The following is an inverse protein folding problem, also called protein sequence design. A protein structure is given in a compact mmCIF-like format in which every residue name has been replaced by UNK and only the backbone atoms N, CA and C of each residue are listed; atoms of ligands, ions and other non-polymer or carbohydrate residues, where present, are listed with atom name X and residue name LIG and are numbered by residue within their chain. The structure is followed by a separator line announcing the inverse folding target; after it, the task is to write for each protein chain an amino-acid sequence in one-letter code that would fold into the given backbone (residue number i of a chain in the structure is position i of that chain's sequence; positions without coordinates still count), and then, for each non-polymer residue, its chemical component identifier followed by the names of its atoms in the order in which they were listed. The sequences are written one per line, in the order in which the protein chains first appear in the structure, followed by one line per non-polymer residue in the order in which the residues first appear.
data_IF_608537147649
#
_entry.id   IF_608537147649
#
_cell.length_a   1.000
_cell.length_b   1.000
_cell.length_c   1.000
_cell.angle_alpha   90.00
_cell.angle_beta   90.00
_cell.angle_gamma   90.00
#
_symmetry.space_group_name_H-M   'P 1'
#
loop_
_entity.id
_entity.type
_entity.pdbx_description
1 polymer ?
#
# COMPACT_ATOMS: atom_id res chain seq x y z
N UNK A 1 25.80 29.19 -1.33
CA UNK A 1 25.28 29.38 0.12
C UNK A 1 24.47 31.32 0.23
N UNK A 2 24.51 32.37 -0.89
CA UNK A 2 23.89 33.32 -1.08
C UNK A 2 22.72 33.43 -1.52
N UNK A 3 21.95 32.22 -1.31
CA UNK A 3 20.43 32.10 -1.00
C UNK A 3 19.71 31.45 0.03
N UNK A 4 20.43 31.11 0.95
CA UNK A 4 19.90 29.86 2.09
C UNK A 4 19.15 30.59 3.06
N UNK A 5 18.87 32.24 3.36
CA UNK A 5 17.85 32.77 3.91
C UNK A 5 16.74 33.05 2.89
N UNK A 6 16.27 32.97 1.86
CA UNK A 6 15.38 32.48 0.63
C UNK A 6 14.97 31.03 0.81
N UNK A 7 15.64 29.87 0.94
CA UNK A 7 15.37 28.59 0.76
C UNK A 7 15.13 28.53 2.49
N UNK A 8 15.79 28.99 2.93
CA UNK A 8 15.08 28.76 4.75
C UNK A 8 13.88 29.39 5.15
N UNK A 9 13.53 30.37 4.32
CA UNK A 9 12.12 31.23 4.41
C UNK A 9 11.26 30.59 3.39
N UNK A 10 11.20 29.84 2.49
CA UNK A 10 10.52 28.99 1.46
C UNK A 10 10.05 27.84 2.28
N UNK A 11 11.37 27.15 2.88
CA UNK A 11 10.65 25.74 3.75
C UNK A 11 10.24 26.31 4.86
N UNK A 12 10.08 27.09 5.96
CA UNK A 12 9.71 27.31 6.95
C UNK A 12 8.42 27.58 6.37
N UNK A 13 7.52 28.30 5.41
CA UNK A 13 6.47 28.90 4.63
C UNK A 13 5.98 27.48 4.13
N UNK A 14 6.45 26.32 3.59
CA UNK A 14 6.09 25.23 3.42
C UNK A 14 5.49 24.55 4.50
N UNK A 15 6.34 24.70 5.56
CA UNK A 15 5.89 23.54 6.98
C UNK A 15 4.90 23.97 7.63
N UNK A 16 4.79 25.42 7.91
CA UNK A 16 4.20 26.11 8.34
C UNK A 16 2.41 25.43 8.71
N UNK A 17 1.96 25.30 7.41
CA UNK A 17 0.51 24.98 8.08
C UNK A 17 0.37 23.43 8.56
N UNK A 18 1.16 22.77 8.36
CA UNK A 18 1.48 21.87 8.76
C UNK A 18 1.75 21.40 10.93
N UNK A 19 2.94 22.26 10.72
CA UNK A 19 3.83 22.46 12.24
C UNK A 19 2.72 22.99 12.64
N UNK A 20 1.45 24.37 12.56
CA UNK A 20 0.67 24.76 13.36
C UNK A 20 -0.37 24.20 13.96
N UNK A 21 -0.35 22.88 13.53
CA UNK A 21 -1.76 21.72 13.50
C UNK A 21 -1.69 21.80 15.53
N UNK A 22 -2.13 22.07 15.82
CA UNK A 22 -2.37 21.42 17.14
C UNK A 22 -3.72 20.12 17.68
N UNK A 23 -3.93 20.16 16.82
CA UNK A 23 -4.68 18.36 16.85
C UNK A 23 -3.83 17.06 16.80
N UNK A 24 -2.69 17.50 16.53
CA UNK A 24 -1.66 16.64 15.97
C UNK A 24 -0.19 16.51 17.06
N UNK A 25 0.02 15.84 17.90
CA UNK A 25 1.06 15.85 18.84
C UNK A 25 2.28 16.19 17.80
N UNK A 26 3.49 17.48 18.27
CA UNK A 26 4.24 17.69 17.81
C UNK A 26 4.77 17.09 16.59
N UNK A 27 5.31 15.48 17.65
CA UNK A 27 6.04 14.70 17.60
C UNK A 27 5.65 14.04 16.12
N UNK A 28 4.23 13.90 15.55
CA UNK A 28 3.68 13.36 14.42
C UNK A 28 3.90 14.69 13.24
N UNK A 29 3.53 15.88 13.73
CA UNK A 29 3.82 17.01 13.01
C UNK A 29 5.12 17.05 12.20
N UNK A 30 6.66 16.29 12.82
CA UNK A 30 7.60 16.73 12.82
C UNK A 30 7.86 15.24 11.95
N UNK A 31 7.27 14.00 12.23
CA UNK A 31 7.44 12.94 11.94
C UNK A 31 7.20 12.80 10.01
N UNK A 32 6.00 13.96 9.69
CA UNK A 32 5.49 13.81 8.80
C UNK A 32 6.33 14.68 7.01
N UNK A 33 7.40 15.34 8.07
CA UNK A 33 8.19 15.72 7.32
C UNK A 33 9.47 15.47 7.46
N UNK A 34 10.05 14.66 8.57
CA UNK A 34 11.05 13.98 9.31
C UNK A 34 11.18 12.45 8.41
N UNK A 35 10.37 12.23 7.86
CA UNK A 35 10.11 10.44 6.80
C UNK A 35 10.30 10.89 5.63
N UNK A 36 10.28 12.33 4.76
CA UNK A 36 10.52 12.54 4.06
C UNK A 36 11.66 12.52 3.56
N UNK A 37 12.42 11.96 4.51
CA UNK A 37 14.20 12.04 4.11
C UNK A 37 14.61 11.12 3.14
N UNK A 38 13.88 9.82 3.15
CA UNK A 38 13.70 8.78 2.38
C UNK A 38 13.94 8.84 0.66
N UNK A 39 13.18 10.12 0.30
CA UNK A 39 12.99 10.66 -0.69
C UNK A 39 14.28 11.88 -1.23
N UNK A 40 15.45 12.04 -0.59
CA UNK A 40 16.32 12.73 -0.24
C UNK A 40 17.76 12.22 0.08
N UNK A 41 17.40 10.66 0.80
CA UNK A 41 19.00 9.78 1.32
C UNK A 41 19.43 9.15 0.41
N UNK A 42 19.21 9.72 -1.39
CA UNK A 42 20.07 9.01 -2.25
C UNK A 42 19.66 7.77 -2.96
N UNK A 43 18.64 7.14 -2.21
CA UNK A 43 17.90 6.10 -2.97
C UNK A 43 16.73 6.28 -3.95
N UNK A 44 16.93 7.62 -4.35
CA UNK A 44 15.96 8.08 -5.29
C UNK A 44 16.97 8.40 -6.92
N UNK A 45 15.76 7.62 -8.02
CA UNK A 45 16.65 7.76 -9.61
C UNK A 45 15.61 8.47 -10.11
N UNK A 46 16.23 9.61 -11.03
CA UNK A 46 15.43 10.61 -12.03
C UNK A 46 15.86 10.73 -12.75
N UNK A 47 14.96 10.27 -14.10
CA UNK A 47 15.70 10.47 -15.51
C UNK A 47 15.74 11.71 -15.96
N UNK A 48 16.19 12.40 -17.15
CA UNK A 48 16.01 13.39 -17.85
C UNK A 48 14.64 12.79 -18.63
N UNK A 49 14.21 14.23 -18.98
CA UNK A 49 12.27 14.62 -19.29
C UNK A 49 12.91 13.72 -21.24
N UNK A 50 12.04 12.94 -21.73
CA UNK A 50 11.70 12.57 -23.42
C UNK A 50 10.59 12.82 -23.55
N UNK A 51 10.24 11.58 -24.93
CA UNK A 51 9.24 12.12 -25.80
C UNK A 51 8.66 10.55 -25.09
N UNK A 52 7.39 10.60 -24.20
CA UNK A 52 6.43 9.86 -23.82
C UNK A 52 6.55 10.28 -22.42
N UNK A 53 7.86 10.73 -21.56
CA UNK A 53 7.95 10.83 -20.05
C UNK A 53 8.45 12.53 -20.10
N UNK A 54 7.33 13.88 -19.69
CA UNK A 54 7.59 14.70 -19.87
C UNK A 54 8.07 15.09 -18.87
N UNK A 55 8.12 14.60 -17.62
CA UNK A 55 8.94 14.38 -16.13
C UNK A 55 10.21 13.69 -15.81
N UNK A 56 10.53 12.82 -17.27
CA UNK A 56 11.25 11.72 -16.65
C UNK A 56 10.33 10.44 -15.88
N UNK A 57 11.84 9.49 -15.97
CA UNK A 57 10.99 8.41 -14.72
C UNK A 57 11.67 8.69 -13.43
N UNK A 58 11.03 8.37 -12.89
CA UNK A 58 11.44 8.40 -11.13
C UNK A 58 11.26 6.93 -10.53
N UNK A 59 11.81 6.99 -9.41
CA UNK A 59 11.48 6.09 -8.42
C UNK A 59 12.33 5.79 -7.21
N UNK A 60 11.71 5.52 -5.95
CA UNK A 60 12.91 5.42 -4.72
C UNK A 60 12.89 4.00 -4.46
N UNK A 61 13.87 3.55 -3.99
CA UNK A 61 14.34 2.10 -3.54
C UNK A 61 13.33 2.06 -2.28
N UNK A 62 13.25 0.64 -2.18
CA UNK A 62 12.39 0.46 -1.15
C UNK A 62 13.22 0.45 0.41
N UNK A 63 14.13 0.04 0.16
CA UNK A 63 15.44 0.39 1.03
C UNK A 63 16.82 0.39 0.87
N UNK A 64 17.85 0.04 1.68
CA UNK A 64 19.31 0.14 0.58
C UNK A 64 19.52 -1.25 1.19
N UNK A 65 19.00 -2.15 2.24
CA UNK A 65 19.16 -3.30 1.83
C UNK A 65 17.91 -4.60 1.10
N UNK A 66 17.21 -3.95 0.71
CA UNK A 66 16.53 -4.35 -0.45
C UNK A 66 16.10 -3.42 -1.62
N UNK A 67 17.13 -3.26 -1.99
CA UNK A 67 17.68 -1.80 -3.14
C UNK A 67 16.76 -2.35 -4.87
N UNK A 68 15.90 -2.29 -5.03
CA UNK A 68 14.87 -2.19 -6.12
C UNK A 68 14.35 -1.24 -5.97
N UNK A 69 13.68 -0.72 -7.11
CA UNK A 69 13.26 0.92 -7.26
C UNK A 69 11.56 0.33 -6.92
N UNK A 70 10.53 1.21 -6.33
CA UNK A 70 8.96 1.19 -5.98
C UNK A 70 8.19 -0.32 -6.03
N UNK A 71 8.79 -0.54 -4.62
CA UNK A 71 7.56 -2.28 -4.76
C UNK A 71 6.63 -1.73 -4.13
N UNK A 72 5.43 -2.06 -5.32
CA UNK A 72 4.09 -1.48 -5.22
C UNK A 72 3.03 -1.67 -4.43
N UNK A 73 3.26 -2.97 -3.44
CA UNK A 73 2.73 -3.65 -2.08
C UNK A 73 3.31 -2.33 -1.18
N UNK A 74 4.56 -2.12 -1.17
CA UNK A 74 5.27 -1.22 -0.13
C UNK A 74 5.01 0.44 -0.37
N UNK A 75 4.91 1.01 -2.04
CA UNK A 75 4.39 2.00 -2.13
C UNK A 75 2.94 2.58 -2.33
N UNK A 76 2.14 0.86 -1.94
CA UNK A 76 0.87 1.66 -1.37
C UNK A 76 0.33 2.17 -0.70
N UNK A 77 1.16 2.10 0.60
CA UNK A 77 1.61 2.83 1.63
C UNK A 77 1.70 4.27 1.66
N UNK A 78 3.37 3.79 1.16
CA UNK A 78 4.20 5.03 1.74
C UNK A 78 4.20 6.40 0.41
N UNK A 79 3.42 5.99 -0.79
CA UNK A 79 3.35 7.03 -1.74
C UNK A 79 2.12 8.33 -1.66
N UNK A 80 1.74 8.13 -0.47
CA UNK A 80 0.63 9.73 -0.43
C UNK A 80 1.53 10.55 -0.18
N UNK A 81 3.05 10.53 0.05
CA UNK A 81 3.29 11.57 0.64
C UNK A 81 3.90 12.25 -0.63
N UNK A 82 4.20 11.30 -2.08
CA UNK A 82 4.33 11.76 -3.29
C UNK A 82 3.58 12.22 -3.61
N UNK A 83 2.51 11.54 -4.19
CA UNK A 83 0.85 12.45 -4.14
C UNK A 83 0.91 13.69 -3.93
N UNK A 84 0.87 13.87 -2.50
CA UNK A 84 0.06 15.03 -1.86
C UNK A 84 1.57 16.27 -2.24
N UNK A 85 2.67 15.84 -2.26
CA UNK A 85 3.82 17.66 -2.65
C UNK A 85 4.38 17.48 -4.34
N UNK A 86 4.24 16.34 -4.71
CA UNK A 86 5.17 16.26 -6.08
C UNK A 86 4.29 15.03 -6.98
N UNK A 87 3.40 15.26 -7.36
CA UNK A 87 1.79 14.65 -7.99
C UNK A 87 2.63 14.16 -9.61
N UNK A 88 3.28 14.80 -9.96
CA UNK A 88 3.81 14.32 -11.29
C UNK A 88 4.71 13.47 -11.53
N UNK A 89 5.72 13.33 -10.15
CA UNK A 89 6.58 12.22 -9.88
C UNK A 89 5.95 10.73 -9.84
N UNK A 90 4.85 11.15 -8.67
CA UNK A 90 3.71 9.67 -8.27
C UNK A 90 3.35 9.02 -9.78
N UNK A 91 2.78 10.02 -10.70
CA UNK A 91 2.06 9.97 -12.05
C UNK A 91 3.37 9.18 -12.93
N UNK A 92 4.52 9.53 -12.65
CA UNK A 92 5.80 8.89 -13.74
C UNK A 92 5.95 7.81 -12.90
N UNK A 93 5.73 7.18 -11.87
CA UNK A 93 5.86 6.06 -11.23
C UNK A 93 4.76 4.70 -12.00
N UNK A 94 3.87 5.34 -11.97
CA UNK A 94 2.22 4.67 -12.04
C UNK A 94 2.08 3.94 -13.90
N UNK A 95 3.14 5.35 -14.55
CA UNK A 95 3.11 5.14 -15.94
C UNK A 95 4.19 4.00 -16.21
N UNK A 96 5.01 4.05 -15.17
CA UNK A 96 6.35 2.87 -15.65
C UNK A 96 5.48 1.77 -15.14
N UNK A 97 5.10 1.18 -14.12
CA UNK A 97 3.95 0.32 -13.94
C UNK A 97 2.92 0.04 -14.99
N UNK A 98 2.29 1.07 -15.91
CA UNK A 98 1.41 0.99 -17.10
C UNK A 98 1.85 0.19 -18.29
N UNK A 99 3.63 0.42 -18.38
CA UNK A 99 4.81 -0.03 -19.04
C UNK A 99 5.06 -1.39 -19.07
N UNK A 100 5.23 -1.44 -17.69
CA UNK A 100 5.95 -2.87 -17.44
C UNK A 100 4.43 -4.18 -16.80
N UNK A 101 3.44 -3.80 -17.04
CA UNK A 101 1.71 -4.68 -16.92
C UNK A 101 1.90 -5.44 -17.77
N UNK A 102 2.12 -5.51 -19.69
CA UNK A 102 2.05 -5.56 -20.84
C UNK A 102 3.40 -6.30 -20.88
N UNK A 103 3.97 -6.04 -20.57
CA UNK A 103 5.38 -6.75 -20.74
C UNK A 103 5.71 -7.88 -20.15
N UNK A 104 6.86 -8.69 -20.97
CA UNK A 104 7.12 -10.53 -20.16
C UNK A 104 8.60 -10.43 -20.38
N UNK A 105 9.14 -10.90 -19.98
CA UNK A 105 10.59 -11.48 -19.37
C UNK A 105 10.51 -12.96 -19.23
N UNK A 106 10.56 -13.90 -20.12
CA UNK A 106 11.14 -15.31 -19.70
C UNK A 106 12.36 -16.07 -19.25
N UNK A 107 13.14 -15.30 -18.39
CA UNK A 107 14.60 -15.56 -18.36
C UNK A 107 14.30 -16.24 -17.08
N UNK A 108 14.47 -17.42 -16.92
CA UNK A 108 14.21 -18.24 -15.97
C UNK A 108 15.15 -17.95 -14.21
N UNK A 109 14.48 -17.42 -13.53
CA UNK A 109 15.04 -17.30 -12.33
C UNK A 109 15.10 -18.51 -10.90
N UNK A 110 15.55 -19.02 -10.42
CA UNK A 110 15.83 -19.76 -8.92
C UNK A 110 14.35 -19.29 -7.81
N UNK A 111 13.51 -19.42 -7.38
CA UNK A 111 13.03 -18.77 -5.91
C UNK A 111 13.29 -19.29 -4.85
N UNK A 112 13.77 -18.35 -4.25
CA UNK A 112 14.50 -18.71 -2.73
C UNK A 112 13.71 -19.16 -1.91
N UNK A 113 12.61 -18.68 -1.70
CA UNK A 113 11.53 -19.13 -0.41
C UNK A 113 11.78 -20.59 -0.94
N UNK A 114 11.18 -21.14 -1.98
CA UNK A 114 10.96 -22.78 -1.71
C UNK A 114 12.38 -23.43 -1.47
N UNK A 115 13.73 -22.73 -1.46
CA UNK A 115 15.14 -23.15 -1.24
C UNK A 115 15.05 -23.10 0.23
N UNK A 116 14.73 -22.03 0.43
CA UNK A 116 15.16 -22.12 2.54
C UNK A 116 13.50 -22.93 2.73
N UNK A 117 12.52 -22.93 2.62
CA UNK A 117 11.84 -24.45 3.21
C UNK A 117 11.76 -25.55 2.72
N UNK A 118 13.14 -26.12 2.02
CA UNK A 118 14.05 -27.20 1.37
C UNK A 118 12.89 -28.34 0.55
N UNK A 119 12.43 -27.36 -0.37
CA UNK A 119 11.64 -27.80 -0.94
C UNK A 119 12.75 -28.21 -2.58
N UNK A 120 13.86 -27.75 -2.32
CA UNK A 120 14.61 -27.49 -3.77
C UNK A 120 14.73 -26.21 -4.65
N UNK A 121 14.99 -26.95 -5.59
CA UNK A 121 15.44 -25.32 -6.91
C UNK A 121 13.88 -25.54 -7.92
N UNK A 122 13.04 -24.19 -7.41
CA UNK A 122 12.36 -24.49 -8.34
C UNK A 122 12.58 -22.75 -9.39
N UNK A 123 12.42 -22.73 -10.58
CA UNK A 123 12.47 -21.84 -11.23
C UNK A 123 11.11 -21.10 -11.20
N UNK A 124 10.94 -19.96 -12.03
CA UNK A 124 9.82 -19.34 -12.44
C UNK A 124 10.61 -18.36 -13.54
N UNK A 125 9.59 -17.56 -14.80
CA UNK A 125 10.19 -16.45 -15.45
C UNK A 125 10.21 -15.44 -14.46
N UNK A 126 11.21 -14.40 -14.85
CA UNK A 126 11.14 -13.32 -14.43
C UNK A 126 9.87 -12.23 -14.12
N UNK A 127 9.28 -12.27 -15.66
CA UNK A 127 8.13 -11.67 -15.48
C UNK A 127 7.13 -12.12 -16.62
N UNK A 128 5.58 -12.49 -16.15
CA UNK A 128 4.76 -13.05 -17.22
C UNK A 128 3.57 -11.84 -17.47
N UNK A 129 3.36 -11.74 -19.18
CA UNK A 129 2.45 -10.78 -19.71
C UNK A 129 1.36 -10.45 -18.90
N UNK A 130 1.29 -9.50 -18.61
CA UNK A 130 -0.02 -8.96 -17.74
C UNK A 130 0.38 -8.90 -16.19
N UNK A 131 1.06 -10.12 -15.64
CA UNK A 131 1.21 -9.91 -14.43
C UNK A 131 1.53 -8.29 -13.85
N UNK A 132 1.35 -8.16 -12.68
CA UNK A 132 1.51 -6.26 -12.20
C UNK A 132 3.47 -6.90 -11.39
N UNK A 133 4.35 -6.00 -11.66
CA UNK A 133 5.18 -6.67 -11.36
C UNK A 133 5.69 -5.87 -9.97
N UNK A 134 6.25 -6.81 -9.03
CA UNK A 134 6.60 -6.28 -7.54
C UNK A 134 7.06 -4.90 -7.69
N UNK A 135 8.33 -4.85 -8.55
CA UNK A 135 9.24 -3.66 -8.44
C UNK A 135 9.73 -3.15 -10.00
N UNK A 136 10.35 -1.88 -10.09
CA UNK A 136 10.58 -1.52 -11.16
C UNK A 136 12.01 -1.84 -11.42
N UNK A 137 12.93 -2.51 -10.70
CA UNK A 137 13.74 -3.09 -11.03
C UNK A 137 14.91 -2.42 -9.93
N UNK A 138 16.43 -2.76 -10.14
CA UNK A 138 17.52 -2.86 -9.46
C UNK A 138 18.59 -1.21 -9.63
N UNK A 139 19.37 -1.05 -8.95
CA UNK A 139 20.63 -0.03 -9.14
C UNK A 139 21.69 -0.77 -10.18
N UNK A 140 21.48 -2.22 -10.29
CA UNK A 140 22.83 -2.87 -11.01
C UNK A 140 21.84 -3.11 -12.23
N UNK A 141 20.97 -3.00 -12.66
CA UNK A 141 20.23 -3.64 -13.92
C UNK A 141 19.77 -2.40 -15.00
N UNK A 142 19.24 -2.85 -15.44
CA UNK A 142 18.14 -1.77 -16.31
C UNK A 142 16.87 -0.89 -15.66
N UNK A 143 16.72 -0.51 -14.73
CA UNK A 143 15.70 0.46 -13.64
C UNK A 143 14.61 0.80 -14.94
N UNK A 144 12.94 0.06 -14.52
CA UNK A 144 12.01 0.85 -15.34
C UNK A 144 12.18 -0.56 -16.56
N UNK A 145 12.90 -0.99 -16.57
CA UNK A 145 12.94 -1.53 -18.46
C UNK A 145 12.89 -3.57 -18.13
N UNK A 146 13.33 -3.85 -17.00
CA UNK A 146 14.13 -4.97 -16.18
C UNK A 146 13.28 -4.93 -14.66
N UNK A 147 11.96 -5.16 -14.64
CA UNK A 147 11.51 -5.07 -13.57
C UNK A 147 11.07 -6.76 -13.17
N UNK A 148 10.67 -6.75 -11.83
CA UNK A 148 10.65 -7.95 -10.99
C UNK A 148 12.25 -8.35 -10.30
N UNK A 149 13.15 -7.65 -9.90
CA UNK A 149 14.52 -7.79 -9.37
C UNK A 149 14.25 -8.70 -8.45
N UNK A 150 13.53 -8.47 -7.78
CA UNK A 150 13.37 -9.97 -6.32
C UNK A 150 12.99 -11.08 -6.89
N UNK A 151 13.86 -12.39 -6.38
CA UNK A 151 12.91 -13.63 -6.70
C UNK A 151 13.51 -14.42 -5.30
N UNK A 152 13.27 -13.77 -4.65
CA UNK A 152 12.67 -14.85 -3.08
C UNK A 152 11.07 -15.33 -3.25
N UNK A 153 10.37 -14.50 -4.03
CA UNK A 153 9.34 -14.54 -4.34
C UNK A 153 9.00 -14.97 -5.69
N UNK A 154 7.97 -15.56 -6.31
CA UNK A 154 7.41 -15.60 -7.56
C UNK A 154 6.65 -14.47 -7.53
N UNK A 155 6.95 -13.36 -7.89
CA UNK A 155 5.78 -12.34 -8.09
C UNK A 155 4.99 -12.11 -8.76
N UNK A 156 4.73 -13.14 -9.81
CA UNK A 156 3.88 -13.42 -11.03
C UNK A 156 2.83 -13.93 -10.27
N UNK A 157 2.85 -14.18 -8.93
CA UNK A 157 1.65 -15.48 -8.11
C UNK A 157 1.48 -14.45 -7.80
N UNK A 158 1.46 -13.15 -6.95
CA UNK A 158 0.98 -12.48 -5.89
C UNK A 158 -0.40 -11.93 -6.29
N UNK A 159 -1.42 -12.01 -5.05
CA UNK A 159 -2.24 -11.21 -5.36
C UNK A 159 -2.98 -10.13 -4.92
N UNK A 160 -1.96 -9.25 -4.24
CA UNK A 160 -2.08 -7.81 -4.22
C UNK A 160 -1.83 -6.72 -5.10
N UNK A 161 -0.49 -6.90 -6.05
CA UNK A 161 -0.28 -6.28 -6.56
C UNK A 161 -1.08 -5.82 -7.44
N UNK A 162 -1.78 -6.67 -8.12
CA UNK A 162 -2.92 -5.84 -8.89
C UNK A 162 -4.03 -5.09 -8.74
N UNK A 163 -4.26 -5.12 -7.70
CA UNK A 163 -5.28 -4.75 -6.95
C UNK A 163 -4.84 -3.53 -6.26
N UNK A 164 -3.19 -3.36 -5.61
CA UNK A 164 -2.59 -2.10 -5.17
C UNK A 164 -2.32 -1.18 -6.60
N UNK A 165 -1.68 -1.46 -7.97
CA UNK A 165 -1.33 -0.54 -8.93
C UNK A 165 -2.77 -0.06 -9.35
N UNK A 166 -4.26 -0.72 -9.62
CA UNK A 166 -5.57 -0.06 -9.87
C UNK A 166 -5.84 1.29 -8.37
N UNK A 167 -5.59 0.42 -7.42
CA UNK A 167 -6.14 1.86 -6.42
C UNK A 167 -5.43 2.95 -6.40
N UNK A 168 -3.75 2.41 -6.58
CA UNK A 168 -2.83 3.73 -6.23
C UNK A 168 -3.33 4.60 -7.65
N UNK A 169 -3.82 4.05 -8.96
CA UNK A 169 -4.11 4.72 -10.27
C UNK A 169 -5.42 6.13 -10.48
N UNK A 170 -6.52 5.30 -9.35
CA UNK A 170 -7.38 6.06 -9.17
C UNK A 170 -7.17 7.14 -8.05
N UNK A 171 -6.33 6.32 -7.05
CA UNK A 171 -6.32 7.47 -6.06
C UNK A 171 -5.03 8.95 -6.40
N UNK A 172 -4.54 8.22 -7.77
CA UNK A 172 -3.82 9.80 -7.99
C UNK A 172 -4.53 10.27 -8.77
N UNK A 173 -5.23 9.47 -9.59
CA UNK A 173 -6.44 10.61 -10.67
C UNK A 173 -6.99 11.66 -9.50
N UNK A 174 -7.93 11.02 -8.32
CA UNK A 174 -8.87 11.88 -7.84
C UNK A 174 -8.36 12.75 -6.70
N UNK A 175 -7.17 12.35 -6.06
CA UNK A 175 -6.38 13.48 -4.68
C UNK A 175 -4.96 13.74 -5.37
N UNK A 176 -5.13 13.97 -6.63
CA UNK A 176 -4.34 14.82 -7.11
C UNK A 176 -4.31 16.44 -6.69
N UNK A 177 -3.40 17.16 -6.27
CA UNK A 177 -3.51 18.61 -5.97
C UNK A 177 -3.59 19.59 -6.89
N UNK A 178 -3.10 18.64 -8.00
CA UNK A 178 -3.28 19.86 -9.56
C UNK A 178 -4.53 19.67 -10.46
N UNK A 179 -5.66 18.61 -9.48
CA UNK A 179 -6.46 18.07 -10.31
C UNK A 179 -6.61 16.73 -10.80
N UNK A 180 -7.68 16.49 -11.46
CA UNK A 180 -8.12 15.29 -12.71
C UNK A 180 -7.21 15.05 -13.46
N UNK A 181 -6.33 14.23 -13.77
CA UNK A 181 -6.01 14.47 -14.91
C UNK A 181 -6.42 13.22 -15.90
N UNK A 182 -7.68 13.20 -16.74
CA UNK A 182 -7.90 12.79 -17.53
C UNK A 182 -7.05 11.61 -18.41
N UNK A 183 -6.13 12.01 -18.74
CA UNK A 183 -4.87 11.86 -19.63
C UNK A 183 -4.32 10.91 -19.29
N UNK A 184 -3.79 10.76 -18.45
CA UNK A 184 -3.35 9.90 -17.25
C UNK A 184 -4.13 8.72 -16.74
N UNK A 185 -5.10 8.89 -16.30
CA UNK A 185 -6.21 8.23 -16.31
C UNK A 185 -6.22 7.05 -17.13
N UNK A 186 -6.68 7.76 -18.73
CA UNK A 186 -6.92 6.94 -19.47
C UNK A 186 -5.92 6.29 -20.11
N UNK A 187 -4.45 6.68 -19.65
CA UNK A 187 -2.69 6.02 -19.98
C UNK A 187 -2.26 4.81 -19.58
N UNK A 188 -3.30 4.79 -18.10
CA UNK A 188 -3.29 3.56 -17.26
C UNK A 188 -4.10 3.00 -17.41
N UNK A 189 -5.40 3.00 -17.81
CA UNK A 189 -6.62 1.95 -17.97
C UNK A 189 -6.45 0.87 -18.61
N UNK A 190 -5.51 0.50 -20.00
CA UNK A 190 -5.34 -0.35 -20.36
C UNK A 190 -4.56 -1.72 -19.71
N UNK A 191 -3.60 -1.07 -19.20
CA UNK A 191 -2.67 -2.05 -17.51
C UNK A 191 -3.70 -1.95 -16.47
N UNK A 192 -4.30 -1.91 -15.97
CA UNK A 192 -5.19 -1.47 -15.07
C UNK A 192 -5.89 -3.15 -15.11
N UNK A 193 -6.95 -2.97 -16.74
CA UNK A 193 -7.91 -3.88 -17.01
C UNK A 193 -7.05 -5.21 -17.11
N UNK A 194 -5.65 -5.30 -17.67
CA UNK A 194 -5.15 -6.49 -18.14
C UNK A 194 -4.13 -7.16 -16.75
N UNK A 195 -4.30 -6.31 -15.45
CA UNK A 195 -3.53 -6.68 -14.16
C UNK A 195 -4.98 -7.41 -13.77
N UNK A 196 -6.65 -6.52 -13.78
CA UNK A 196 -7.24 -7.36 -12.72
C UNK A 196 -7.96 -8.62 -13.42
N UNK A 197 -7.69 -8.30 -15.12
CA UNK A 197 -8.01 -9.93 -15.68
C UNK A 197 -7.34 -10.83 -15.32
N UNK A 198 -6.04 -10.46 -15.13
CA UNK A 198 -4.40 -11.84 -14.65
C UNK A 198 -4.77 -12.13 -13.34
N UNK A 199 -4.88 -11.36 -12.74
CA UNK A 199 -5.33 -11.38 -11.23
C UNK A 199 -6.57 -12.66 -11.01
N UNK A 200 -7.80 -12.30 -11.42
CA UNK A 200 -9.47 -13.03 -12.16
C UNK A 200 -8.60 -14.64 -12.17
N UNK A 201 -7.43 -14.88 -12.58
CA UNK A 201 -7.34 -16.23 -12.93
C UNK A 201 -6.74 -16.77 -11.60
N UNK A 202 -6.94 -16.48 -10.28
CA UNK A 202 -6.51 -16.92 -9.29
C UNK A 202 -7.74 -17.15 -8.81
N UNK A 203 -8.95 -16.78 -9.30
CA UNK A 203 -9.94 -17.15 -8.59
C UNK A 203 -10.19 -18.67 -9.12
N UNK A 204 -9.92 -19.54 -8.12
CA UNK A 204 -9.65 -21.03 -9.30
C UNK A 204 -11.32 -22.07 -8.81
N UNK A 205 -11.68 -21.62 -7.97
CA UNK A 205 -13.09 -22.36 -6.89
C UNK A 205 -14.19 -21.41 -7.80
N UNK A 206 -14.01 -20.03 -8.62
CA UNK A 206 -14.86 -19.69 -9.18
C UNK A 206 -16.17 -19.13 -8.37
N UNK A 207 -15.42 -18.57 -6.66
CA UNK A 207 -16.18 -17.77 -5.66
C UNK A 207 -16.57 -16.40 -5.68
N UNK A 208 -15.54 -15.63 -7.04
CA UNK A 208 -15.06 -14.16 -7.38
C UNK A 208 -14.19 -13.76 -6.61
N UNK A 209 -13.64 -14.30 -5.42
CA UNK A 209 -12.31 -14.10 -5.10
C UNK A 209 -11.28 -14.46 -5.78
N UNK A 210 -9.88 -13.81 -5.37
CA UNK A 210 -8.75 -14.40 -5.75
C UNK A 210 -7.95 -15.30 -4.63
N UNK A 211 -7.78 -16.87 -4.78
CA UNK A 211 -7.19 -17.69 -4.17
C UNK A 211 -5.63 -17.74 -3.93
N UNK A 212 -5.12 -16.88 -2.71
CA UNK A 212 -3.25 -17.49 -2.18
C UNK A 212 -2.96 -18.99 -2.29
N UNK A 213 -2.14 -19.01 -2.56
CA UNK A 213 -1.24 -20.37 -3.08
C UNK A 213 -0.76 -21.20 -1.89
N UNK A 214 -0.64 -20.61 -0.61
CA UNK A 214 -0.05 -20.97 0.67
C UNK A 214 1.93 -21.44 0.68
N UNK A 215 2.20 -20.11 -0.46
CA UNK A 215 2.90 -19.53 -0.65
C UNK A 215 3.12 -18.11 -0.04
N UNK A 216 4.07 -17.43 0.13
CA UNK A 216 3.52 -16.03 0.96
C UNK A 216 3.63 -15.10 -0.97
N UNK A 217 2.50 -14.73 -1.15
CA UNK A 217 2.25 -14.06 -2.13
C UNK A 217 0.92 -13.13 -2.07
N UNK A 218 1.49 -11.66 -1.18
CA UNK A 218 1.27 -10.99 -1.04
C UNK A 218 2.35 -10.22 -0.09
N UNK A 219 2.19 -9.15 0.32
CA UNK A 219 3.03 -7.80 1.14
C UNK A 219 3.51 -8.40 2.84
N UNK A 220 2.89 -9.23 3.41
CA UNK A 220 3.52 -10.41 3.98
C UNK A 220 4.34 -11.30 4.07
N UNK A 221 5.13 -11.31 3.66
CA UNK A 221 6.24 -12.66 2.87
C UNK A 221 6.70 -13.67 3.45
N UNK A 222 6.16 -14.13 4.91
CA UNK A 222 6.47 -15.05 5.73
C UNK A 222 5.04 -15.93 6.13
N UNK A 223 3.64 -15.24 5.14
CA UNK A 223 2.03 -15.73 5.84
C UNK A 223 2.16 -16.17 4.83
N UNK A 224 1.77 -17.59 4.48
CA UNK A 224 1.73 -18.20 3.62
C UNK A 224 -0.23 -18.71 3.54
N UNK A 225 -0.68 -17.52 3.60
CA UNK A 225 -1.84 -17.69 3.36
C UNK A 225 -2.58 -18.83 2.06
N UNK A 226 -3.99 -19.47 2.91
CA UNK A 226 -4.87 -20.08 1.72
C UNK A 226 -6.11 -20.04 1.42
N UNK A 227 -6.38 -20.33 0.67
CA UNK A 227 -7.55 -19.84 -0.16
C UNK A 227 -7.58 -18.64 -0.24
N UNK A 228 -8.96 -17.47 -0.60
CA UNK A 228 -9.11 -16.62 -0.21
C UNK A 228 -8.83 -16.02 1.50
N UNK A 229 -7.96 -14.91 1.20
CA UNK A 229 -7.78 -13.96 2.26
C UNK A 229 -8.24 -12.71 2.44
N UNK A 230 -8.43 -12.00 3.63
CA UNK A 230 -9.12 -11.18 4.43
C UNK A 230 -8.29 -9.78 3.53
N UNK A 231 -7.00 -9.61 3.57
CA UNK A 231 -6.31 -8.95 3.23
C UNK A 231 -6.07 -8.75 1.68
N UNK A 232 -5.94 -10.04 0.87
CA UNK A 232 -5.70 -9.67 -0.98
C UNK A 232 -6.87 -9.86 -1.37
N UNK A 233 -8.44 -10.54 -0.40
CA UNK A 233 -9.93 -10.45 -0.85
C UNK A 233 -10.27 -8.39 -0.90
N UNK A 234 -10.15 -7.95 0.17
CA UNK A 234 -10.36 -6.45 0.62
C UNK A 234 -9.76 -5.56 -0.61
N UNK A 235 -8.79 -6.06 -0.88
CA UNK A 235 -7.76 -5.16 -2.13
C UNK A 235 -8.55 -5.62 -2.95
N UNK A 236 -8.78 -6.22 -3.50
CA UNK A 236 -9.58 -7.21 -4.90
C UNK A 236 -11.11 -6.21 -4.89
N UNK A 237 -11.79 -6.46 -3.63
CA UNK A 237 -12.91 -5.95 -4.00
C UNK A 237 -12.86 -3.99 -4.13
N UNK A 238 -12.24 -3.55 -3.40
CA UNK A 238 -11.79 -2.42 -3.54
C UNK A 238 -11.34 -1.42 -5.12
N UNK A 239 -10.66 -2.39 -5.23
CA UNK A 239 -9.69 -2.42 -6.82
C UNK A 239 -11.01 -2.44 -7.86
N UNK A 240 -11.81 -3.42 -8.03
CA UNK A 240 -12.82 -3.48 -8.84
C UNK A 240 -13.65 -2.22 -8.80
N UNK A 241 -14.02 -1.57 -7.43
CA UNK A 241 -15.06 -0.12 -7.18
C UNK A 241 -13.79 0.94 -8.22
N UNK A 242 -13.14 0.79 -7.75
CA UNK A 242 -12.00 1.88 -8.63
C UNK A 242 -11.68 1.77 -9.64
N UNK A 243 -11.86 0.50 -10.40
CA UNK A 243 -11.82 0.18 -11.94
C UNK A 243 -13.41 0.83 -12.12
N UNK A 244 -14.40 0.49 -11.98
CA UNK A 244 -15.72 0.81 -12.05
C UNK A 244 -15.83 1.93 -12.39
N UNK A 245 -15.30 2.85 -11.54
CA UNK A 245 -15.29 4.50 -10.94
C UNK A 245 -14.92 4.73 -12.57
N UNK A 246 -13.14 4.34 -12.69
CA UNK A 246 -12.21 4.65 -13.72
C UNK A 246 -13.27 4.60 -15.08
N UNK A 247 -13.73 3.64 -15.26
CA UNK A 247 -14.30 3.32 -16.78
C UNK A 247 -15.36 3.67 -16.84
N UNK A 248 -16.50 4.34 -15.68
CA UNK A 248 -17.41 5.26 -15.99
C UNK A 248 -16.74 6.62 -15.98
N UNK A 249 -15.92 6.99 -15.46
CA UNK A 249 -15.56 8.41 -16.00
C UNK A 249 -14.39 8.28 -17.45
N UNK A 250 -13.86 7.48 -17.68
CA UNK A 250 -13.73 7.58 -19.23
C UNK A 250 -14.53 7.72 -19.87
N UNK A 251 -15.52 6.81 -19.76
CA UNK A 251 -16.66 6.82 -20.59
C UNK A 251 -17.76 8.39 -20.84
N UNK A 252 -17.80 8.99 -19.94
CA UNK A 252 -18.36 9.90 -19.51
C UNK A 252 -17.63 11.32 -19.91
N UNK A 253 -16.29 11.30 -19.97
CA UNK A 253 -15.63 12.90 -19.83
C UNK A 253 -14.41 12.46 -21.15
N UNK A 254 -14.31 11.35 -21.64
CA UNK A 254 -13.84 11.01 -23.09
C UNK A 254 -14.48 10.21 -24.12
N UNK A 255 -15.70 9.69 -23.55
CA UNK A 255 -16.78 9.14 -24.93
C UNK A 255 -15.78 7.50 -24.98
N UNK A 256 -14.93 6.98 -24.30
CA UNK A 256 -14.34 5.68 -24.21
C UNK A 256 -15.35 4.58 -24.06
N UNK A 257 -15.41 3.83 -25.17
CA UNK A 257 -16.09 2.60 -24.65
C UNK A 257 -15.69 1.26 -23.62
N UNK A 258 -16.27 1.67 -22.55
CA UNK A 258 -16.02 1.09 -21.67
C UNK A 258 -16.70 0.02 -21.10
N UNK A 259 -17.88 -0.45 -21.95
CA UNK A 259 -18.77 -1.43 -21.41
C UNK A 259 -19.02 -2.81 -21.37
N UNK A 260 -17.86 -3.20 -21.87
CA UNK A 260 -17.77 -4.57 -21.56
C UNK A 260 -16.80 -4.73 -20.50
N UNK A 261 -15.79 -3.98 -19.76
CA UNK A 261 -15.29 -4.02 -18.84
C UNK A 261 -15.84 -3.56 -17.79
N UNK A 262 -17.17 -2.65 -18.16
CA UNK A 262 -18.12 -2.36 -16.58
C UNK A 262 -18.88 -3.54 -16.47
N UNK A 263 -19.43 -4.34 -17.69
CA UNK A 263 -20.42 -5.50 -17.27
C UNK A 263 -19.60 -6.77 -16.32
N UNK A 264 -17.94 -6.86 -17.37
CA UNK A 264 -17.29 -7.93 -16.23
C UNK A 264 -16.68 -7.80 -14.81
N UNK A 265 -16.40 -6.46 -14.81
CA UNK A 265 -16.06 -6.29 -13.23
C UNK A 265 -17.38 -6.24 -12.23
N UNK A 266 -18.50 -6.16 -12.74
CA UNK A 266 -19.75 -5.82 -11.82
C UNK A 266 -20.71 -6.97 -11.63
N UNK A 267 -20.02 -7.64 -12.69
CA UNK A 267 -20.75 -9.42 -11.82
C UNK A 267 -19.29 -9.67 -10.93
N UNK A 268 -18.21 -9.99 -11.12
CA UNK A 268 -16.92 -9.95 -10.06
C UNK A 268 -17.23 -9.75 -8.95
N UNK A 269 -17.19 -8.27 -8.49
CA UNK A 269 -17.37 -7.40 -8.02
C UNK A 269 -18.91 -8.11 -6.83
N UNK A 270 -19.90 -8.00 -7.36
CA UNK A 270 -21.44 -9.03 -7.15
C UNK A 270 -20.99 -10.36 -6.21
N UNK A 271 -20.18 -11.22 -7.34
CA UNK A 271 -19.97 -12.75 -6.90
C UNK A 271 -18.76 -12.29 -5.57
N UNK A 272 -17.72 -11.18 -5.69
CA UNK A 272 -16.84 -10.85 -4.47
C UNK A 272 -17.49 -11.00 -3.38
N UNK A 273 -18.66 -9.53 -3.27
CA UNK A 273 -19.11 -9.38 -1.95
C UNK A 273 -20.28 -10.08 -1.12
N UNK A 274 -20.57 -11.17 -1.69
CA UNK A 274 -21.51 -11.97 -1.70
C UNK A 274 -20.69 -13.03 -0.76
N UNK A 275 -19.63 -13.48 -1.46
CA UNK A 275 -18.64 -14.45 -0.77
C UNK A 275 -17.59 -13.82 0.58
N UNK A 276 -17.05 -12.78 0.03
CA UNK A 276 -16.41 -12.37 1.31
C UNK A 276 -16.61 -12.26 2.89
N UNK A 277 -17.62 -12.40 2.82
CA UNK A 277 -18.29 -12.28 4.49
C UNK A 277 -18.62 -13.51 5.07
N UNK A 278 -18.78 -14.42 3.62
CA UNK A 278 -19.10 -15.59 4.20
C UNK A 278 -18.62 -17.15 4.29
N UNK A 279 -17.00 -16.25 4.05
CA UNK A 279 -16.57 -17.25 3.92
C UNK A 279 -15.23 -16.78 4.60
N UNK A 280 -14.94 -15.48 5.57
CA UNK A 280 -14.18 -15.01 6.53
C UNK A 280 -14.76 -14.42 7.45
N UNK A 281 -15.75 -14.00 7.82
CA UNK A 281 -16.66 -13.20 9.04
C UNK A 281 -16.54 -14.32 10.38
N UNK A 282 -16.33 -14.23 11.11
CA UNK A 282 -16.18 -15.45 12.43
C UNK A 282 -16.89 -15.12 13.18
N UNK A 283 -17.97 -13.22 12.85
CA UNK A 283 -18.38 -13.09 14.16
C UNK A 283 -18.27 -12.05 14.93
N UNK A 284 -17.02 -11.67 14.86
CA UNK A 284 -16.02 -10.45 15.56
C UNK A 284 -15.38 -9.78 14.63
N UNK A 285 -14.52 -10.71 13.60
CA UNK A 285 -13.13 -9.86 12.93
C UNK A 285 -13.12 -11.13 11.65
N UNK A 286 -12.16 -10.43 10.84
CA UNK A 286 -12.47 -11.26 9.45
C UNK A 286 -11.07 -12.12 10.04
N UNK A 287 -11.54 -13.16 9.75
CA UNK A 287 -10.29 -14.54 9.63
C UNK A 287 -9.10 -14.14 8.55
N UNK A 288 -7.94 -14.55 8.70
CA UNK A 288 -6.46 -14.02 7.87
C UNK A 288 -7.18 -14.85 6.81
N UNK A 289 -7.49 -15.86 6.59
CA UNK A 289 -7.67 -16.93 5.35
C UNK A 289 -8.91 -18.12 5.78
N UNK A 290 -9.12 -18.26 4.45
CA UNK A 290 -10.44 -19.08 4.66
C UNK A 290 -10.23 -20.67 4.98
N UNK A 291 -9.06 -21.10 4.47
CA UNK A 291 -8.51 -22.49 4.63
C UNK A 291 -7.45 -23.34 5.51
N UNK A 292 -6.49 -22.21 5.88
CA UNK A 292 -5.54 -22.48 6.84
C UNK A 292 -5.77 -22.46 8.18
N UNK A 293 -7.06 -21.91 8.75
CA UNK A 293 -7.74 -22.22 9.93
C UNK A 293 -6.94 -22.03 11.71
N UNK A 294 -5.51 -21.02 10.91
CA UNK A 294 -5.27 -19.88 11.57
C UNK A 294 -6.06 -18.65 12.29
N UNK A 295 -5.97 -19.19 13.49
CA UNK A 295 -6.68 -18.18 14.67
C UNK A 295 -6.23 -16.59 15.08
N UNK A 296 -5.51 -16.09 13.99
CA UNK A 296 -4.74 -14.83 14.70
C UNK A 296 -5.47 -14.17 14.12
N UNK A 297 -5.62 -12.81 14.56
CA UNK A 297 -6.34 -11.46 14.14
C UNK A 297 -5.60 -10.93 13.61
N UNK A 298 -5.47 -10.77 12.25
CA UNK A 298 -4.40 -9.98 11.64
C UNK A 298 -4.62 -7.87 11.38
N UNK A 299 -3.72 -7.65 12.11
CA UNK A 299 -3.90 -5.73 11.95
C UNK A 299 -4.21 -5.32 10.77
N UNK A 300 -3.80 -5.84 9.53
CA UNK A 300 -3.90 -5.19 8.39
C UNK A 300 -5.50 -6.09 7.27
N UNK A 301 -5.82 -6.95 8.24
CA UNK A 301 -7.36 -7.49 7.52
C UNK A 301 -7.95 -7.12 6.27
N UNK A 302 -8.45 -5.26 6.53
CA UNK A 302 -9.10 -4.67 6.33
C UNK A 302 -8.34 -3.57 5.26
N UNK A 303 -7.46 -3.70 4.64
CA UNK A 303 -6.36 -2.99 4.08
C UNK A 303 -7.47 -2.23 2.93
N UNK A 304 -8.03 -3.14 2.02
CA UNK A 304 -8.63 -2.98 0.85
C UNK A 304 -10.38 -1.74 1.73
N UNK A 305 -10.64 -2.19 2.48
CA UNK A 305 -11.86 -1.36 3.09
C UNK A 305 -11.08 0.22 3.76
N UNK A 306 -9.76 0.31 4.27
CA UNK A 306 -9.86 1.48 4.36
C UNK A 306 -9.37 2.25 2.96
N UNK A 307 -9.10 1.83 2.00
CA UNK A 307 -8.96 2.49 0.85
C UNK A 307 -9.99 2.53 0.28
N UNK A 308 -11.45 2.05 0.07
CA UNK A 308 -12.26 2.26 -0.75
C UNK A 308 -13.03 3.55 -0.02
N UNK A 309 -12.71 3.38 1.43
CA UNK A 309 -13.91 4.69 2.53
C UNK A 309 -12.69 5.67 2.48
N UNK A 310 -11.42 5.83 2.12
CA UNK A 310 -10.37 7.39 1.58
C UNK A 310 -11.05 8.04 0.24
N UNK A 311 -11.22 6.77 -0.77
CA UNK A 311 -11.07 7.08 -1.57
C UNK A 311 -12.82 7.07 -2.37
N UNK A 312 -13.61 7.53 -1.37
CA UNK A 312 -15.00 7.69 -1.53
C UNK A 312 -16.01 6.47 -2.53
N UNK A 313 -15.50 5.70 -2.47
CA UNK A 313 -16.18 4.39 -3.19
C UNK A 313 -16.71 3.84 -1.76
N UNK A 314 -17.74 2.45 -2.76
CA UNK A 314 -18.77 1.88 -1.53
C UNK A 314 -17.28 0.88 -0.46
N UNK A 315 -17.55 1.29 0.63
CA UNK A 315 -16.87 0.13 1.46
C UNK A 315 -16.90 -1.39 1.25
N UNK A 316 -15.74 -1.84 1.53
CA UNK A 316 -15.76 -3.40 1.44
C UNK A 316 -16.94 -4.35 2.15
N UNK A 317 -17.18 -3.94 3.61
CA UNK A 317 -17.51 -4.32 4.54
C UNK A 317 -18.49 -3.29 5.20
N UNK A 318 -19.27 -3.84 5.73
CA UNK A 318 -20.49 -2.98 6.62
C UNK A 318 -19.89 -1.87 7.81
N UNK A 319 -20.35 -1.10 8.25
CA UNK A 319 -19.10 -0.23 9.13
C UNK A 319 -19.41 -0.90 10.73
N UNK A 320 -20.71 -1.78 10.98
CA UNK A 320 -20.61 -2.35 11.96
C UNK A 320 -18.99 -3.43 12.15
N UNK A 321 -19.25 -4.26 11.14
CA UNK A 321 -17.76 -5.49 10.87
C UNK A 321 -16.60 -4.58 10.86
N UNK A 322 -16.29 -3.41 10.24
CA UNK A 322 -15.46 -2.39 10.56
C UNK A 322 -14.90 -2.25 11.85
N UNK A 323 -15.92 -1.88 12.29
CA UNK A 323 -15.63 -1.35 13.99
C UNK A 323 -15.32 -2.54 14.68
N UNK A 324 -16.03 -3.60 14.81
CA UNK A 324 -15.83 -4.70 15.22
C UNK A 324 -14.79 -5.32 15.19
N UNK A 325 -13.85 -5.18 13.60
CA UNK A 325 -12.54 -5.63 13.17
C UNK A 325 -11.23 -4.33 13.83
N UNK A 326 -11.83 -4.24 13.85
CA UNK A 326 -10.62 -2.86 14.57
C UNK A 326 -10.76 -2.84 15.66
N UNK A 327 -12.05 -3.05 16.46
CA UNK A 327 -11.51 -3.22 18.16
C UNK A 327 -10.82 -4.74 18.10
N UNK A 328 -11.58 -5.35 17.68
CA UNK A 328 -10.55 -6.94 17.51
C UNK A 328 -9.16 -6.75 17.27
N UNK A 329 -8.09 -6.20 16.49
CA UNK A 329 -7.18 -5.87 16.35
C UNK A 329 -6.68 -4.97 17.68
N UNK A 330 -7.27 -3.79 17.86
CA UNK A 330 -7.19 -2.66 19.14
C UNK A 330 -6.67 -3.69 20.32
N UNK A 331 -7.45 -4.69 20.67
CA UNK A 331 -7.57 -5.51 22.04
C UNK A 331 -6.05 -6.41 21.98
N UNK A 332 -6.35 -7.12 21.01
CA UNK A 332 -5.50 -8.13 20.52
C UNK A 332 -4.06 -7.69 20.23
N UNK A 333 -4.03 -6.47 19.17
CA UNK A 333 -2.42 -6.63 18.33
C UNK A 333 -2.04 -5.49 18.86
N UNK A 334 -2.74 -4.49 19.59
CA UNK A 334 -2.03 -3.33 20.20
C UNK A 334 -2.04 -3.24 21.50
N UNK A 335 -3.02 -3.22 22.48
CA UNK A 335 -3.23 -3.16 23.97
C UNK A 335 -3.29 -4.17 24.45
N UNK A 336 -2.87 -5.77 23.70
CA UNK A 336 -2.11 -7.37 23.89
C UNK A 336 -0.78 -7.10 23.73
N UNK A 337 -0.48 -6.58 22.92
CA UNK A 337 0.84 -6.47 22.68
C UNK A 337 1.73 -5.12 23.48
N UNK A 338 2.93 -5.87 24.06
CA UNK A 338 3.43 -4.86 25.22
C UNK A 338 2.37 -3.58 25.92
N UNK A 339 1.23 -4.13 26.09
CA UNK A 339 0.57 -2.64 26.51
C UNK A 339 0.05 -1.47 25.87
N UNK A 340 0.20 -1.78 24.37
CA UNK A 340 0.23 -0.55 23.48
C UNK A 340 1.78 0.61 23.47
N UNK A 341 2.73 -0.12 23.99
CA UNK A 341 3.96 1.07 24.01
C UNK A 341 4.30 0.92 23.02
N UNK A 342 4.68 -0.57 21.86
CA UNK A 342 5.44 -0.33 20.80
C UNK A 342 4.85 -0.03 19.48
N UNK A 343 3.36 0.12 19.32
CA UNK A 343 2.68 -0.07 18.46
C UNK A 343 1.59 -0.92 18.04
N UNK A 344 1.21 -1.84 17.01
CA UNK A 344 0.39 -2.97 16.59
C UNK A 344 1.48 -3.88 15.68
N UNK A 345 1.43 -5.12 16.36
CA UNK A 345 1.84 -6.45 16.00
C UNK A 345 0.90 -7.36 14.83
N UNK A 346 1.95 -7.26 14.02
CA UNK A 346 0.90 -7.90 12.34
C UNK A 346 0.05 -8.49 12.72
N UNK A 347 0.09 -9.61 13.89
CA UNK A 347 -0.68 -10.45 14.08
C UNK A 347 -0.88 -11.42 15.70
N UNK A 348 -1.96 -11.26 16.37
CA UNK A 348 -1.25 -12.29 17.69
C UNK A 348 -3.05 -13.12 17.75
N UNK A 349 -3.05 -14.04 18.40
CA UNK A 349 -4.19 -14.44 18.71
C UNK A 349 -5.57 -13.83 19.29
N UNK A 350 -7.09 -13.70 19.22
CA UNK A 350 -7.78 -13.14 19.89
C UNK A 350 -7.49 -12.62 21.58
N UNK A 351 -6.55 -13.56 22.33
CA UNK A 351 -6.04 -13.06 23.87
C UNK A 351 -5.08 -12.60 23.72
N UNK A 352 -4.25 -11.78 22.81
CA UNK A 352 -3.46 -10.97 22.52
C UNK A 352 -1.86 -11.85 22.80
N UNK A 353 -2.05 -13.44 22.79
CA UNK A 353 -0.80 -14.28 22.55
C UNK A 353 -0.51 -14.66 21.54
N UNK A 354 1.09 -14.76 21.22
CA UNK A 354 1.37 -15.03 19.86
C UNK A 354 1.16 -16.96 19.52
N UNK A 355 0.60 -16.95 18.27
CA UNK A 355 0.37 -18.15 17.85
C UNK A 355 1.71 -19.39 17.94
N UNK A 356 2.88 -18.53 17.27
CA UNK A 356 4.70 -19.34 17.60
C UNK A 356 4.81 -17.84 18.17
N UNK A 357 5.88 -18.00 19.77
CA UNK A 357 6.17 -17.20 19.93
C UNK A 357 7.44 -17.09 19.40
N UNK A 358 8.20 -17.91 18.55
CA UNK A 358 9.16 -17.90 17.97
C UNK A 358 9.17 -17.35 16.72
N UNK A 359 7.95 -16.83 15.84
CA UNK A 359 7.39 -16.42 14.96
C UNK A 359 7.94 -14.86 14.97
N UNK A 360 8.32 -14.60 13.45
CA UNK A 360 9.06 -13.41 13.31
C UNK A 360 7.90 -12.04 12.83
N UNK A 361 7.26 -12.38 11.71
CA UNK A 361 6.69 -11.29 10.80
C UNK A 361 5.48 -11.30 11.66
N UNK A 362 4.63 -11.99 12.41
CA UNK A 362 3.56 -11.38 13.69
C UNK A 362 3.47 -10.45 14.71
N UNK A 363 5.16 -10.72 15.10
CA UNK A 363 5.23 -10.24 16.64
C UNK A 363 5.83 -8.92 16.36
N UNK A 364 6.56 -8.44 15.02
CA UNK A 364 6.76 -7.76 14.30
C UNK A 364 5.53 -6.25 14.82
N UNK A 365 6.35 -5.36 14.54
CA UNK A 365 5.20 -3.97 14.54
C UNK A 365 6.08 -3.37 13.49
N UNK A 366 5.58 -2.89 12.30
CA UNK A 366 5.51 -2.88 10.97
C UNK A 366 5.48 -1.36 10.84
N UNK A 367 6.44 -0.70 10.27
CA UNK A 367 6.28 1.20 10.42
C UNK A 367 5.37 1.58 9.67
N UNK A 368 5.08 1.45 8.64
CA UNK A 368 4.24 1.68 7.70
C UNK A 368 2.71 1.34 7.88
N UNK A 369 2.68 0.08 7.81
CA UNK A 369 1.54 -0.58 8.15
C UNK A 369 0.71 0.13 9.83
N UNK A 370 1.45 -0.02 10.40
CA UNK A 370 1.23 0.88 11.94
C UNK A 370 0.05 2.42 11.44
N UNK A 371 0.74 3.12 10.60
CA UNK A 371 0.55 4.37 9.95
C UNK A 371 -0.92 4.41 9.40
N UNK A 372 -0.94 3.56 8.22
CA UNK A 372 -1.66 3.38 7.14
C UNK A 372 -3.19 2.53 8.36
N UNK A 373 -2.95 1.63 9.48
CA UNK A 373 -3.87 1.39 10.29
C UNK A 373 -4.50 2.64 11.10
N UNK A 374 -3.34 3.26 11.51
CA UNK A 374 -4.07 4.40 12.18
C UNK A 374 -4.90 5.54 11.46
N UNK A 375 -4.68 6.13 10.41
CA UNK A 375 -5.29 6.45 9.16
C UNK A 375 -6.78 5.51 9.32
N UNK A 376 -6.94 4.81 9.24
CA UNK A 376 -8.26 3.95 9.02
C UNK A 376 -8.72 4.02 10.38
N UNK A 377 -8.57 3.87 11.72
CA UNK A 377 -9.10 4.03 12.84
C UNK A 377 -9.21 5.18 13.01
N UNK A 378 -8.96 6.55 12.37
CA UNK A 378 -9.25 7.70 12.18
C UNK A 378 -10.41 7.97 11.15
N UNK A 379 -10.40 7.64 10.25
CA UNK A 379 -11.61 7.53 9.40
C UNK A 379 -12.58 6.90 10.03
N UNK A 380 -12.49 6.09 10.19
CA UNK A 380 -14.00 5.21 11.41
C UNK A 380 -14.12 5.86 12.42
N UNK A 381 -13.68 7.36 12.84
CA UNK A 381 -13.96 7.98 13.98
C UNK A 381 -12.93 8.20 15.58
N UNK A 382 -12.30 7.00 15.22
CA UNK A 382 -11.51 6.68 16.32
C UNK A 382 -9.94 7.93 16.09
N UNK A 383 -10.19 8.74 16.35
CA UNK A 383 -8.67 9.34 15.88
C UNK A 383 -8.00 9.65 17.88
N UNK A 384 -8.44 9.07 18.97
CA UNK A 384 -7.63 8.51 20.01
C UNK A 384 -6.95 7.54 19.63
N UNK A 385 -6.80 5.94 19.36
CA UNK A 385 -6.30 4.94 18.79
C UNK A 385 -5.52 5.64 17.71
N UNK A 386 -6.04 6.10 16.63
CA UNK A 386 -4.90 6.79 15.87
C UNK A 386 -4.14 7.43 16.26
N UNK A 387 -3.95 8.03 17.05
CA UNK A 387 -2.85 8.89 17.64
C UNK A 387 -2.46 8.30 18.81
N UNK A 388 -2.83 7.33 19.48
CA UNK A 388 -1.94 6.66 19.97
C UNK A 388 -1.17 5.44 19.59
N UNK A 389 -1.37 5.14 18.47
CA UNK A 389 -0.65 4.43 17.69
C UNK A 389 0.88 4.60 16.94
N UNK A 390 0.10 5.41 16.21
CA UNK A 390 1.06 6.81 15.30
C UNK A 390 2.34 7.63 16.68
N UNK A 391 1.59 7.70 18.06
CA UNK A 391 2.78 8.32 18.75
C UNK A 391 3.42 7.12 19.18
N UNK A 392 3.22 5.90 19.44
CA UNK A 392 3.63 4.60 19.98
C UNK A 392 4.95 3.94 18.95
N UNK A 393 4.87 4.22 18.00
CA UNK A 393 5.81 3.92 16.76
C UNK A 393 6.88 5.13 16.30
N UNK A 394 6.32 6.52 16.40
CA UNK A 394 7.13 7.44 16.63
C UNK A 394 7.90 7.67 17.39
N UNK A 395 7.49 7.28 18.83
CA UNK A 395 8.14 7.12 19.97
C UNK A 395 9.37 6.34 20.16
N UNK A 396 8.80 5.09 19.80
CA UNK A 396 10.12 3.58 19.23
C UNK A 396 11.16 3.99 18.57
N UNK A 397 10.99 4.61 17.32
CA UNK A 397 11.97 5.08 16.18
C UNK A 397 12.60 6.40 16.41
N UNK A 398 12.20 7.10 17.36
CA UNK A 398 13.15 8.55 17.43
C UNK A 398 13.92 8.17 19.28
N UNK A 399 12.82 7.39 19.95
CA UNK A 399 13.42 6.91 21.43
C UNK A 399 14.54 6.02 21.11
N UNK A 400 14.59 4.77 20.00
CA UNK A 400 15.42 4.40 19.10
C UNK A 400 16.63 4.69 19.10
N UNK A 401 16.49 6.11 18.91
CA UNK A 401 17.97 6.85 17.90
C UNK A 401 17.79 6.77 16.23
N UNK A 402 16.59 5.91 15.94
CA UNK A 402 16.13 5.53 14.66
C UNK A 402 15.71 6.58 13.50
N UNK A 403 15.69 7.79 13.70
CA UNK A 403 15.59 9.03 13.08
C UNK A 403 16.25 9.57 11.68
N UNK A 404 15.36 9.44 10.50
CA UNK A 404 15.67 9.55 9.56
C UNK A 404 16.31 8.05 9.11
N UNK A 405 16.44 7.06 10.24
CA UNK A 405 16.59 5.50 9.20
C UNK A 405 15.25 4.80 9.82
N UNK A 406 14.07 5.33 9.81
CA UNK A 406 12.55 4.44 10.15
C UNK A 406 12.92 3.36 9.18
N UNK A 407 12.50 2.05 10.18
CA UNK A 407 12.79 0.63 9.71
C UNK A 407 11.73 0.15 9.38
N UNK A 408 11.93 -0.80 8.44
CA UNK A 408 10.26 -1.20 8.18
C UNK A 408 9.46 -1.70 9.27
N UNK A 409 10.17 -2.62 10.09
CA UNK A 409 9.82 -3.90 11.23
C UNK A 409 10.48 -3.34 12.60
N UNK A 410 9.88 -3.40 13.70
CA UNK A 410 10.77 -3.18 14.78
C UNK A 410 9.90 -4.42 16.05
N UNK A 411 11.00 -5.35 16.71
CA UNK A 411 10.36 -6.13 17.43
C UNK A 411 10.25 -5.89 19.01
N UNK A 412 9.56 -6.50 19.81
CA UNK A 412 9.48 -6.08 21.28
C UNK A 412 10.65 -6.39 21.86
N UNK A 413 11.66 -7.16 21.48
CA UNK A 413 13.17 -6.92 22.07
C UNK A 413 14.09 -5.67 21.60
N UNK A 414 13.46 -5.12 20.45
CA UNK A 414 14.18 -3.49 19.99
C UNK A 414 15.32 -4.42 18.80
N UNK A 415 15.02 -5.32 18.23
CA UNK A 415 16.05 -5.42 17.24
C UNK A 415 14.98 -5.14 16.33
N UNK A 416 15.43 -4.82 14.80
CA UNK A 416 14.74 -4.03 13.98
C UNK A 416 15.26 -4.61 12.68
N UNK A 417 14.52 -4.79 11.50
CA UNK A 417 14.59 -5.19 9.95
C UNK A 417 14.51 -3.72 9.38
N UNK A 418 15.83 -3.92 8.44
CA UNK A 418 15.95 -3.10 7.51
C UNK A 418 15.66 -1.47 7.69
N UNK A 419 16.53 -0.03 6.77
CA UNK A 419 16.46 0.92 7.56
C UNK A 419 16.22 1.45 5.98
N UNK A 420 16.44 2.88 6.58
CA UNK A 420 15.44 4.09 5.21
C UNK A 420 14.23 3.34 4.19
N UNK A 421 13.16 3.14 5.02
CA UNK A 421 12.02 2.19 4.22
C UNK A 421 10.69 2.80 3.88
N UNK A 422 10.83 2.33 2.79
CA UNK A 422 9.88 3.51 1.69
C UNK A 422 8.31 3.92 2.59
N UNK A 423 7.90 2.48 3.06
CA UNK A 423 6.75 2.37 3.35
C UNK A 423 6.17 3.35 5.22
N UNK A 424 7.85 4.17 5.21
CA UNK A 424 7.13 4.76 6.56
C UNK A 424 6.73 6.07 6.27
N UNK A 425 7.05 6.83 4.90
CA UNK A 425 6.00 7.64 4.44
C UNK A 425 4.69 7.67 4.44
N UNK A 426 3.78 6.12 4.89
CA UNK A 426 2.68 5.91 5.38
C UNK A 426 1.72 6.94 6.45
N UNK A 427 2.24 7.53 7.08
CA UNK A 427 2.07 8.79 8.29
C UNK A 427 1.67 9.86 7.05
N UNK A 428 1.78 10.22 6.12
CA UNK A 428 0.90 10.51 5.29
C UNK A 428 -0.36 10.13 5.03
N UNK A 429 -0.62 9.11 5.20
CA UNK A 429 -1.80 8.60 5.31
C UNK A 429 -2.63 8.82 6.04
N UNK A 430 -2.30 9.33 7.66
CA UNK A 430 -2.85 9.77 8.50
C UNK A 430 -3.14 11.29 8.18
N UNK A 431 -2.51 12.28 7.64
CA UNK A 431 -2.55 13.44 7.41
C UNK A 431 -3.99 13.35 6.13
N UNK A 432 -3.65 12.61 5.53
CA UNK A 432 -4.82 12.32 4.54
C UNK A 432 -6.06 11.94 4.72
N UNK A 433 -6.12 11.27 6.12
CA UNK A 433 -7.46 11.75 6.69
C UNK A 433 -8.55 12.61 7.24
N UNK A 434 -7.51 13.58 7.55
CA UNK A 434 -8.22 15.22 7.64
C UNK A 434 -9.19 15.34 6.79
N UNK A 435 -9.92 16.65 7.59
CA UNK A 435 -10.46 16.96 6.44
C UNK A 435 -10.45 17.98 5.31
N UNK A 436 -9.39 18.87 5.99
CA UNK A 436 -8.97 19.84 5.67
C UNK A 436 -7.30 19.61 4.82
N UNK A 437 -6.98 18.33 4.59
CA UNK A 437 -5.63 18.04 4.45
C UNK A 437 -5.28 18.61 2.62
N UNK A 438 -5.93 19.11 2.67
CA UNK A 438 -5.64 19.90 0.81
C UNK A 438 -5.33 21.44 1.59
N UNK A 439 -4.79 21.88 2.46
CA UNK A 439 -4.29 23.36 2.63
C UNK A 439 -2.59 23.46 2.62
N UNK A 440 -2.10 22.59 2.27
CA UNK A 440 -0.47 22.34 2.00
C UNK A 440 -0.75 23.96 0.63
N UNK A 441 0.38 25.04 1.02
CA UNK A 441 0.33 25.73 -0.15
C UNK A 441 0.65 25.52 -1.50
N UNK A 442 -0.30 25.27 -2.54
CA UNK A 442 0.02 25.07 -4.06
C UNK A 442 -0.93 23.80 -4.42
N UNK A 443 -1.86 23.23 -3.24
CA UNK A 443 -3.04 22.48 -3.84
C UNK A 443 -3.99 23.39 -3.60
N UNK A 444 -4.05 24.66 -4.23
CA UNK A 444 -5.57 24.67 -5.17
C UNK A 444 -6.29 24.42 -5.94
N UNK A 445 -7.16 23.20 -5.56
CA UNK A 445 -8.26 22.50 -6.24
C UNK A 445 -8.68 23.96 -7.23
N UNK A 446 -8.47 23.86 -8.45
CA UNK A 446 -9.14 24.48 -9.62
C UNK A 446 -10.91 23.66 -9.87
N UNK A 447 -11.71 24.30 -8.65
CA UNK A 447 -13.11 24.32 -8.94
C UNK A 447 -14.09 23.78 -8.00
N UNK A 448 -14.38 24.81 -7.03
CA UNK A 448 -15.10 24.84 -6.36
C UNK A 448 -16.07 26.42 -6.43
N UNK A 449 -16.42 26.49 -7.53
CA UNK A 449 -17.37 27.52 -8.06
C UNK A 449 -17.98 26.63 -8.97
N UNK A 450 -19.72 26.77 -8.23
CA UNK A 450 -20.63 26.49 -9.21
C UNK A 450 -21.42 25.59 -8.83
#
# INVERSE_FOLDING_TARGET
MRDWPDWREQIDAWQAPVLAREDLPERLRMALFNELYDLASGGSLWTAARPGDPVGRFGVLECFDYAWYESLDVRLYGSLALLQLWPELDKAVLRSFARAIPAADATPRPIGWYFTQGRGRVEAPRKRAAATPHDLGAPNESPFDATNYTAYQDCNLWKDLASDYVLQVWRTFLLSPNGEDLSFLAECWPAAVQALIYLKRFDVNHDGLPDNGGAPDQTFDDWPLQGVSAYCGALWIAALEAALAMAQRLQLDLGLNTAEEQHQFSGWLEQSRANFDRLLWNGEYYKIDAESGTPVVMADQLCGDFYARLLGLPSVVADERSRSSLNAVKEACFEGFEGGRLGVANGLCRDGMPLDPKGTHPLEVWTGINFGLAAYYRLMGDATTATAICSAVVNQVYGGGLQFRTPEAITAVKTYRACHYLRAMAIWALWATHTDWQLIPGAERAGSEG
#
